data_IF_763610306288
#
_entry.id   IF_763610306288
#
_cell.length_a   1.000
_cell.length_b   1.000
_cell.length_c   1.000
_cell.angle_alpha   90.00
_cell.angle_beta   90.00
_cell.angle_gamma   90.00
#
_symmetry.space_group_name_H-M   'P 1'
#
loop_
_entity.id
_entity.type
_entity.pdbx_description
1 polymer ?
#
# COMPACT_ATOMS: atom_id res chain seq x y z
N UNK A 1 0.30 2.60 12.53
CA UNK A 1 0.31 1.66 10.96
C UNK A 1 1.40 1.47 10.40
N UNK A 2 2.29 0.65 10.02
CA UNK A 2 2.93 0.83 9.32
C UNK A 2 3.14 -0.18 8.36
N UNK A 3 3.88 0.19 6.88
CA UNK A 3 3.58 -0.26 5.55
C UNK A 3 5.42 -1.37 5.64
N UNK A 4 5.08 -2.19 5.69
CA UNK A 4 6.22 -3.29 5.30
C UNK A 4 6.73 -3.54 3.78
N UNK A 5 7.41 -2.03 3.48
CA UNK A 5 7.71 -2.11 2.15
C UNK A 5 8.86 -3.34 1.29
N UNK A 6 9.08 -3.83 0.90
CA UNK A 6 9.95 -4.87 0.81
C UNK A 6 11.51 -3.86 0.22
N UNK A 7 12.52 -4.84 0.69
CA UNK A 7 13.48 -4.05 0.98
C UNK A 7 14.46 -3.44 -0.26
N UNK A 8 13.98 -4.04 -1.31
CA UNK A 8 14.80 -3.55 -2.86
C UNK A 8 13.29 -3.10 -3.56
N UNK A 9 12.41 -2.85 -3.06
CA UNK A 9 10.73 -2.23 -3.81
C UNK A 9 11.55 -0.60 -4.85
N UNK A 10 11.44 -1.02 -6.35
CA UNK A 10 11.72 -0.37 -6.90
C UNK A 10 11.03 0.63 -7.33
N UNK A 11 10.94 1.95 -7.22
CA UNK A 11 10.00 3.14 -7.68
C UNK A 11 8.62 2.85 -8.51
N UNK A 12 9.38 1.89 -9.67
CA UNK A 12 8.60 1.90 -10.40
C UNK A 12 7.53 0.27 -10.28
N UNK A 13 7.57 -0.31 -9.04
CA UNK A 13 7.02 -1.40 -8.75
C UNK A 13 5.77 -0.39 -7.99
N UNK A 14 6.29 0.59 -7.00
CA UNK A 14 5.49 1.40 -6.07
C UNK A 14 4.19 1.97 -6.91
N UNK A 15 4.67 2.74 -8.06
CA UNK A 15 4.33 3.42 -8.70
C UNK A 15 3.02 2.43 -9.50
N UNK A 16 3.13 1.29 -9.94
CA UNK A 16 2.53 0.51 -10.60
C UNK A 16 1.43 -0.42 -9.47
N UNK A 17 1.72 0.07 -8.09
CA UNK A 17 0.73 -0.36 -7.23
C UNK A 17 -0.33 0.71 -7.14
N UNK A 18 0.19 2.11 -6.77
CA UNK A 18 -0.25 2.96 -6.73
C UNK A 18 -1.64 3.17 -8.15
N UNK A 19 -1.06 2.97 -9.16
CA UNK A 19 -1.57 3.23 -10.52
C UNK A 19 -2.99 2.07 -10.55
N UNK A 20 -2.56 0.96 -10.03
CA UNK A 20 -3.86 -0.42 -10.10
C UNK A 20 -4.86 0.56 -8.93
N UNK A 21 -4.52 0.41 -8.25
CA UNK A 21 -5.60 1.22 -6.65
C UNK A 21 -6.38 2.01 -7.37
N UNK A 22 -6.01 3.21 -8.34
CA UNK A 22 -6.65 4.12 -9.10
C UNK A 22 -7.60 3.83 -10.10
N UNK A 23 -6.83 2.69 -10.97
CA UNK A 23 -8.02 1.95 -11.87
C UNK A 23 -9.01 1.29 -11.03
N UNK A 24 -8.84 0.36 -10.39
CA UNK A 24 -9.67 -0.05 -9.47
C UNK A 24 -10.90 0.24 -8.96
N UNK A 25 -10.60 1.64 -8.27
CA UNK A 25 -11.39 2.57 -7.44
C UNK A 25 -11.17 3.74 -7.89
N UNK A 26 -11.68 4.28 -9.40
CA UNK A 26 -11.98 5.74 -9.40
C UNK A 26 -12.46 6.26 -8.64
N UNK A 27 -13.12 6.47 -8.22
CA UNK A 27 -14.17 7.28 -6.67
C UNK A 27 -12.38 7.67 -5.88
N UNK A 28 -11.74 6.63 -5.92
CA UNK A 28 -10.32 7.51 -4.74
C UNK A 28 -9.49 8.81 -5.71
N UNK A 29 -10.26 8.84 -6.98
CA UNK A 29 -9.35 9.94 -7.73
C UNK A 29 -10.25 11.34 -6.52
N UNK A 30 -11.24 11.43 -5.71
CA UNK A 30 -11.53 12.77 -5.12
C UNK A 30 -11.09 13.12 -4.29
N UNK A 31 -9.58 11.72 -3.36
CA UNK A 31 -9.07 11.88 -2.77
C UNK A 31 -7.70 12.08 -2.70
N UNK A 32 -6.77 12.82 -1.54
CA UNK A 32 -5.41 13.09 -1.44
C UNK A 32 -4.55 11.71 -2.61
N UNK A 33 -3.58 12.59 -3.32
CA UNK A 33 -2.71 11.09 -3.87
C UNK A 33 -1.98 10.61 -2.82
N UNK A 34 -1.71 11.56 -1.73
CA UNK A 34 -0.72 10.99 -0.50
C UNK A 34 -2.08 9.52 0.31
N UNK A 35 -3.26 10.00 0.48
CA UNK A 35 -4.12 9.07 1.02
C UNK A 35 -4.18 7.59 0.15
N UNK A 36 -4.09 7.60 -1.18
CA UNK A 36 -4.53 6.76 -2.34
C UNK A 36 -3.64 6.01 -2.30
N UNK A 37 -2.24 6.74 -2.28
CA UNK A 37 -0.96 5.88 -1.88
C UNK A 37 -0.51 5.34 -1.15
N UNK A 38 -0.35 5.88 0.22
CA UNK A 38 -0.57 5.03 1.41
C UNK A 38 -2.13 3.99 1.52
N UNK A 39 -2.90 3.94 1.25
CA UNK A 39 -3.80 3.02 1.15
C UNK A 39 -3.10 1.99 0.30
N UNK A 40 -3.23 1.88 -0.97
CA UNK A 40 -2.95 1.16 -1.98
C UNK A 40 -1.18 0.16 -1.59
N UNK A 41 -0.27 1.17 -0.98
CA UNK A 41 0.93 0.28 -0.30
C UNK A 41 0.39 -0.31 0.95
N UNK A 42 -0.65 -0.02 1.58
CA UNK A 42 -0.61 -0.62 2.96
C UNK A 42 -1.51 -2.01 2.30
N UNK A 43 -2.88 -2.18 1.18
CA UNK A 43 -3.14 -3.28 1.14
C UNK A 43 -2.03 -4.45 0.37
N UNK A 44 -1.06 -4.11 -0.39
CA UNK A 44 0.08 -4.55 -1.01
C UNK A 44 1.21 -5.11 -0.35
N UNK A 45 1.29 -4.60 0.75
CA UNK A 45 2.13 -4.87 1.94
C UNK A 45 1.91 -4.43 2.98
N UNK A 46 0.79 -5.08 3.71
CA UNK A 46 0.68 -4.83 5.36
C UNK A 46 1.93 -5.01 6.29
N UNK A 47 2.34 -4.66 7.36
CA UNK A 47 3.22 -5.22 7.99
C UNK A 47 2.25 -6.33 9.39
N UNK A 48 2.99 -7.47 9.28
CA UNK A 48 2.53 -8.71 10.25
C UNK A 48 1.89 -7.93 11.73
N UNK A 49 0.64 -7.66 11.80
CA UNK A 49 0.22 -7.07 13.09
C UNK A 49 0.71 -7.94 14.50
N UNK A 50 1.34 -8.12 15.28
CA UNK A 50 2.09 -8.82 16.19
C UNK A 50 0.63 -9.50 16.87
N UNK A 51 0.00 -10.48 16.38
CA UNK A 51 -0.91 -11.38 17.18
C UNK A 51 -0.77 -13.19 16.63
N UNK A 52 0.17 -13.32 17.22
CA UNK A 52 0.70 -14.90 17.17
C UNK A 52 2.27 -15.89 17.34
N UNK A 53 2.97 -14.83 17.87
CA UNK A 53 3.96 -15.20 19.09
C UNK A 53 3.02 -15.23 20.61
N UNK A 54 2.93 -16.25 21.14
CA UNK A 54 2.23 -17.09 22.12
C UNK A 54 2.34 -18.25 22.61
N UNK A 55 2.90 -19.33 21.64
CA UNK A 55 3.41 -20.34 22.44
C UNK A 55 3.91 -21.78 21.56
#
# INVERSE_FOLDING_TARGET
MAICLPPRAKVEKLRKVVLKELEVQPQARASSAASIALRALKRKWPCPTHLGVGR
#
